data_IF_127015534392
#
_entry.id   IF_127015534392
#
_cell.length_a   1.000
_cell.length_b   1.000
_cell.length_c   1.000
_cell.angle_alpha   90.00
_cell.angle_beta   90.00
_cell.angle_gamma   90.00
#
_symmetry.space_group_name_H-M   'P 1'
#
loop_
_entity.id
_entity.type
_entity.pdbx_description
1 polymer ?
#
# COMPACT_ATOMS: atom_id res chain seq x y z
N UNK A 1 -26.96 -14.31 -13.89
CA UNK A 1 -26.21 -13.05 -13.71
C UNK A 1 -24.76 -12.83 -14.46
N UNK A 2 -24.77 -12.07 -14.96
CA UNK A 2 -22.93 -11.92 -15.79
C UNK A 2 -21.91 -11.45 -14.85
N UNK A 3 -20.77 -11.42 -15.08
CA UNK A 3 -19.66 -11.23 -14.03
C UNK A 3 -19.80 -9.38 -14.24
N UNK A 4 -20.25 -8.66 -15.06
CA UNK A 4 -20.76 -7.70 -15.62
C UNK A 4 -21.48 -7.14 -14.20
N UNK A 5 -22.57 -7.73 -14.06
CA UNK A 5 -23.82 -7.46 -13.57
C UNK A 5 -23.45 -7.56 -12.16
N UNK A 6 -22.65 -8.62 -12.16
CA UNK A 6 -22.39 -9.11 -10.57
C UNK A 6 -21.51 -8.18 -9.90
N UNK A 7 -20.68 -7.51 -10.60
CA UNK A 7 -19.27 -6.41 -10.16
C UNK A 7 -20.11 -5.25 -9.82
N UNK A 8 -21.34 -5.32 -10.55
CA UNK A 8 -22.11 -3.58 -11.05
C UNK A 8 -22.66 -3.79 -9.47
N UNK A 9 -23.52 -4.74 -8.99
CA UNK A 9 -24.69 -5.05 -7.85
C UNK A 9 -23.74 -4.86 -6.82
N UNK A 10 -22.29 -5.48 -6.78
CA UNK A 10 -21.52 -5.14 -5.33
C UNK A 10 -20.70 -3.97 -5.62
N UNK A 11 -20.67 -3.01 -6.02
CA UNK A 11 -20.33 -1.81 -6.27
C UNK A 11 -21.49 -0.90 -5.72
N UNK A 12 -22.67 -1.25 -6.16
CA UNK A 12 -23.84 -0.42 -5.60
C UNK A 12 -24.19 -0.91 -4.15
N UNK A 13 -23.89 -2.27 -3.30
CA UNK A 13 -24.40 -2.57 -2.49
C UNK A 13 -23.17 -1.81 -1.50
N UNK A 14 -21.96 -1.74 -1.68
CA UNK A 14 -20.62 -1.28 -0.66
C UNK A 14 -21.09 0.31 -0.65
N UNK A 15 -21.26 0.94 -2.13
CA UNK A 15 -21.64 2.49 -1.67
C UNK A 15 -23.16 2.64 -0.97
N UNK A 16 -23.94 1.68 -1.07
CA UNK A 16 -24.76 1.64 0.24
C UNK A 16 -24.41 1.26 1.41
N UNK A 17 -24.22 0.41 1.70
CA UNK A 17 -23.79 0.08 2.78
C UNK A 17 -22.76 0.83 3.45
N UNK A 18 -21.92 1.80 2.88
CA UNK A 18 -21.19 2.77 3.37
C UNK A 18 -21.31 4.53 3.38
N UNK A 19 -22.52 4.78 2.90
CA UNK A 19 -23.53 5.42 2.61
C UNK A 19 -22.86 6.76 1.67
N UNK A 20 -21.83 6.04 0.45
CA UNK A 20 -21.16 7.31 -0.05
C UNK A 20 -22.53 7.47 -0.63
N UNK A 21 -22.94 7.49 -1.32
CA UNK A 21 -24.11 8.00 -2.48
C UNK A 21 -23.79 7.42 -3.79
N UNK A 22 -23.77 8.91 -4.72
CA UNK A 22 -23.46 9.10 -5.97
C UNK A 22 -22.39 9.68 -6.31
N UNK A 23 -21.67 10.29 -5.65
CA UNK A 23 -20.42 11.55 -5.15
C UNK A 23 -19.34 10.81 -5.19
N UNK A 24 -18.04 11.48 -5.93
CA UNK A 24 -16.81 11.44 -5.68
C UNK A 24 -16.72 10.38 -4.92
N UNK A 25 -15.44 9.74 -4.44
CA UNK A 25 -14.94 8.93 -3.67
C UNK A 25 -13.47 10.21 -3.41
N UNK A 26 -13.11 10.47 -2.29
CA UNK A 26 -11.78 11.22 -1.83
C UNK A 26 -11.12 10.10 -1.79
N UNK A 27 -10.10 10.06 -0.54
CA UNK A 27 -8.90 9.39 -0.40
C UNK A 27 -9.79 8.09 -0.71
N UNK A 28 -9.81 7.69 -1.46
CA UNK A 28 -9.92 6.08 -1.47
C UNK A 28 -9.04 4.67 -0.84
N UNK A 29 -8.02 5.38 -0.30
CA UNK A 29 -6.98 4.52 0.76
C UNK A 29 -7.84 4.86 2.09
N UNK A 30 -7.84 5.92 2.66
CA UNK A 30 -8.41 6.07 3.85
C UNK A 30 -9.74 5.37 3.72
N UNK A 31 -10.55 5.77 2.70
CA UNK A 31 -11.85 5.04 2.73
C UNK A 31 -11.70 3.51 2.84
N UNK A 32 -11.03 2.45 2.40
CA UNK A 32 -10.60 1.30 2.26
C UNK A 32 -10.37 0.91 3.64
N UNK A 33 -9.55 1.23 4.16
CA UNK A 33 -8.65 1.17 5.66
C UNK A 33 -9.83 1.65 6.57
N UNK A 34 -10.81 2.36 6.52
CA UNK A 34 -11.76 2.32 6.93
C UNK A 34 -13.30 2.12 7.02
N UNK A 35 -13.18 1.22 5.99
CA UNK A 35 -14.51 0.66 5.96
C UNK A 35 -14.92 -0.82 5.48
N UNK A 36 -13.52 -1.67 5.76
CA UNK A 36 -12.86 -3.25 5.80
C UNK A 36 -12.12 -3.08 6.40
N UNK A 37 -11.44 -2.15 7.14
CA UNK A 37 -10.05 -3.04 7.92
C UNK A 37 -9.07 -3.65 7.26
N UNK A 38 -9.25 -3.61 6.13
CA UNK A 38 -7.72 -4.09 5.33
C UNK A 38 -6.73 -2.87 5.44
N UNK A 39 -5.23 -3.25 5.92
CA UNK A 39 -4.06 -2.81 5.47
C UNK A 39 -3.66 -1.87 4.05
N UNK A 40 -3.60 -1.06 3.57
CA UNK A 40 -3.69 -0.81 2.23
C UNK A 40 -1.95 0.39 2.05
N UNK A 41 -1.18 -0.26 1.36
CA UNK A 41 0.14 0.25 1.11
C UNK A 41 0.35 0.97 0.04
N UNK A 42 1.04 1.63 -0.55
CA UNK A 42 1.67 2.52 -1.83
C UNK A 42 2.97 2.19 -1.75
N UNK A 43 3.78 1.02 -2.81
CA UNK A 43 4.64 0.29 -2.63
C UNK A 43 6.06 0.97 -4.05
N UNK A 44 6.66 1.03 -4.03
CA UNK A 44 7.73 0.43 -5.00
C UNK A 44 7.44 -0.94 -5.94
N UNK A 45 7.15 -1.08 -7.38
CA UNK A 45 6.96 -2.08 -7.77
C UNK A 45 7.71 -2.02 -8.98
N UNK A 46 7.90 -3.16 -9.52
CA UNK A 46 8.42 -3.62 -11.04
C UNK A 46 7.23 -2.85 -11.84
N UNK A 47 7.97 -2.44 -12.85
CA UNK A 47 7.10 -1.61 -14.17
C UNK A 47 5.31 -2.24 -14.71
N UNK A 48 5.33 -3.82 -14.56
CA UNK A 48 4.66 -4.36 -14.77
C UNK A 48 3.61 -5.17 -13.91
N UNK A 49 3.98 -4.49 -12.28
CA UNK A 49 2.85 -4.51 -11.20
C UNK A 49 2.64 -3.46 -11.19
N UNK A 50 1.16 -3.64 -10.92
CA UNK A 50 0.70 -2.39 -10.71
C UNK A 50 -0.59 -2.27 -9.42
N UNK A 51 -0.77 -3.25 -8.84
CA UNK A 51 -1.82 -4.06 -7.63
C UNK A 51 -1.86 -5.70 -7.24
N UNK A 52 -2.00 -5.51 -5.76
CA UNK A 52 -1.54 -7.23 -5.42
C UNK A 52 -2.64 -7.22 -4.13
N UNK A 53 -3.75 -8.12 -3.88
CA UNK A 53 -4.26 -8.55 -3.00
C UNK A 53 -3.73 -9.86 -2.21
N UNK A 54 -3.36 -9.51 -0.92
CA UNK A 54 -2.65 -11.15 -0.48
C UNK A 54 -3.50 -10.69 0.90
N UNK A 55 -3.52 -12.17 1.59
CA UNK A 55 -3.80 -12.57 2.77
C UNK A 55 -2.78 -13.42 3.57
N UNK A 56 -2.20 -13.18 4.70
CA UNK A 56 -1.34 -13.81 5.49
C UNK A 56 -2.13 -15.47 6.05
N UNK A 57 -1.15 -16.04 5.85
CA UNK A 57 -2.08 -17.85 6.06
C UNK A 57 -2.21 -17.85 7.98
N UNK A 58 -1.02 -16.75 8.32
CA UNK A 58 -1.17 -17.31 9.79
C UNK A 58 -1.78 -16.06 10.77
N UNK A 59 -1.66 -15.36 10.51
CA UNK A 59 -2.59 -14.08 10.78
C UNK A 59 -4.48 -14.11 10.84
N UNK A 60 -4.42 -14.60 9.31
CA UNK A 60 -5.46 -14.05 8.60
C UNK A 60 -6.10 -13.00 8.08
N UNK A 61 -4.89 -11.91 8.59
CA UNK A 61 -4.41 -10.64 8.20
C UNK A 61 -4.60 -10.36 6.52
N UNK A 62 -5.40 -9.43 6.19
CA UNK A 62 -5.79 -8.81 4.49
C UNK A 62 -4.85 -7.59 4.27
N UNK A 63 -4.34 -7.37 3.26
CA UNK A 63 -2.99 -6.67 2.61
C UNK A 63 -4.16 -6.14 1.29
N UNK A 64 -3.96 -4.83 0.84
CA UNK A 64 -3.58 -4.20 -0.27
C UNK A 64 -2.57 -3.78 -0.68
N UNK A 65 -1.71 -3.64 -2.01
CA UNK A 65 -0.66 -3.24 -2.42
C UNK A 65 -0.96 -2.68 -3.48
N UNK A 66 -0.98 -1.41 -3.69
CA UNK A 66 -0.68 -0.52 -5.29
C UNK A 66 0.41 0.02 -5.62
N UNK A 67 0.97 -0.06 -6.67
CA UNK A 67 2.09 0.96 -7.23
C UNK A 67 1.76 1.81 -6.90
N UNK A 68 3.02 2.66 -6.38
CA UNK A 68 3.24 4.58 -6.64
C UNK A 68 3.35 4.50 -8.19
N UNK A 69 2.35 5.36 -8.24
CA UNK A 69 2.48 6.22 -10.16
C UNK A 69 2.85 7.54 -10.18
N UNK A 70 3.08 8.04 -11.29
CA UNK A 70 2.35 8.97 -12.02
C UNK A 70 1.10 8.80 -12.66
N UNK A 71 1.12 8.36 -12.87
CA UNK A 71 -0.61 8.08 -13.23
C UNK A 71 -2.30 7.86 -12.19
N UNK A 72 -2.13 9.05 -11.43
CA UNK A 72 -3.18 8.67 -9.90
C UNK A 72 -4.45 8.06 -10.50
N UNK A 73 -5.17 8.11 -11.67
CA UNK A 73 -6.56 7.98 -11.95
C UNK A 73 -6.51 6.00 -12.17
N UNK A 74 -5.07 5.77 -12.49
CA UNK A 74 -4.48 4.33 -12.69
C UNK A 74 -4.29 3.82 -11.24
N UNK A 75 -4.05 3.94 -10.53
CA UNK A 75 -3.87 3.78 -9.24
C UNK A 75 -4.76 3.60 -8.69
N UNK A 76 -5.92 4.61 -8.93
CA UNK A 76 -7.08 4.89 -7.88
C UNK A 76 -8.31 3.62 -8.43
N UNK A 77 -8.08 3.42 -10.44
CA UNK A 77 -8.82 1.76 -10.48
C UNK A 77 -8.31 0.84 -10.20
N UNK A 78 -6.82 0.54 -10.09
CA UNK A 78 -6.20 -0.53 -9.60
C UNK A 78 -6.65 -0.16 -7.76
N UNK A 79 -6.38 0.46 -7.14
CA UNK A 79 -7.34 0.08 -6.00
C UNK A 79 -8.38 -0.52 -5.72
N UNK A 80 -9.33 0.03 -6.52
CA UNK A 80 -10.91 -0.11 -6.26
C UNK A 80 -10.92 -1.82 -7.16
N UNK A 81 -9.97 -2.22 -8.22
CA UNK A 81 -9.85 -3.37 -8.53
C UNK A 81 -9.51 -4.28 -7.32
N UNK A 82 -8.25 -4.25 -6.63
CA UNK A 82 -7.94 -5.17 -5.77
C UNK A 82 -9.17 -5.36 -4.65
N UNK A 83 -9.86 -4.04 -3.97
CA UNK A 83 -10.67 -4.34 -3.68
C UNK A 83 -11.90 -5.18 -3.76
N UNK A 84 -11.86 -5.24 -5.25
CA UNK A 84 -13.16 -5.92 -5.36
C UNK A 84 -12.74 -7.75 -5.22
N UNK A 85 -11.25 -7.67 -5.28
CA UNK A 85 -10.93 -9.36 -5.20
C UNK A 85 -10.77 -9.86 -3.51
N UNK A 86 -11.04 -9.19 -2.55
CA UNK A 86 -10.83 -8.61 -1.27
C UNK A 86 -12.45 -8.79 -0.99
N UNK A 87 -13.05 -8.25 -1.67
CA UNK A 87 -14.89 -8.43 -1.53
C UNK A 87 -15.35 -9.83 -1.60
N UNK A 88 -14.57 -10.18 -2.75
CA UNK A 88 -15.17 -11.63 -3.56
C UNK A 88 -14.50 -12.89 -2.66
N UNK A 89 -13.20 -12.62 -1.65
CA UNK A 89 -12.20 -13.72 -1.54
C UNK A 89 -11.61 -14.26 -2.66
N UNK A 90 -11.56 -13.39 -3.51
CA UNK A 90 -10.70 -14.28 -4.79
C UNK A 90 -8.81 -14.01 -4.82
N UNK A 91 -8.35 -15.19 -3.48
CA UNK A 91 -7.21 -15.04 -3.63
C UNK A 91 -6.63 -15.92 -4.37
N UNK A 92 -5.64 -15.09 -5.59
CA UNK A 92 -5.42 -15.63 -6.52
C UNK A 92 -3.84 -16.45 -5.57
N UNK A 93 -3.63 -17.54 -6.06
CA UNK A 93 -2.23 -18.13 -5.89
C UNK A 93 -1.43 -18.05 -6.70
N UNK A 94 0.13 -17.10 -6.53
CA UNK A 94 0.80 -16.52 -7.48
C UNK A 94 1.69 -17.29 -9.12
N UNK A 95 0.93 -18.77 -8.90
CA UNK A 95 1.09 -19.48 -10.19
C UNK A 95 0.07 -19.26 -10.97
N UNK A 96 -1.17 -18.46 -10.72
CA UNK A 96 -1.85 -19.32 -12.12
C UNK A 96 -2.27 -17.54 -13.02
N UNK A 97 -1.69 -16.49 -13.07
CA UNK A 97 -2.16 -15.50 -13.34
C UNK A 97 -2.11 -15.93 -15.03
N UNK A 98 -2.73 -16.78 -15.68
CA UNK A 98 -2.91 -17.48 -17.04
C UNK A 98 -3.47 -16.17 -17.70
N UNK A 99 -3.30 -16.28 -19.00
CA UNK A 99 -3.39 -14.88 -20.12
C UNK A 99 -4.37 -14.46 -20.59
N UNK A 100 -5.53 -15.33 -19.92
CA UNK A 100 -7.25 -15.04 -20.66
C UNK A 100 -8.08 -14.20 -19.73
N UNK A 101 -8.56 -13.22 -19.93
CA UNK A 101 -9.39 -11.97 -18.73
C UNK A 101 -10.19 -13.19 -17.96
N UNK A 102 -9.59 -14.03 -16.98
CA UNK A 102 -11.00 -14.33 -15.89
C UNK A 102 -12.26 -13.93 -15.64
N UNK A 103 -12.87 -14.64 -15.15
CA UNK A 103 -14.42 -14.18 -14.76
C UNK A 103 -14.16 -13.49 -13.66
N UNK A 104 -13.17 -13.37 -13.16
CA UNK A 104 -13.19 -12.93 -11.64
C UNK A 104 -12.28 -11.35 -11.80
N UNK A 105 -11.51 -11.08 -13.20
CA UNK A 105 -11.08 -10.15 -13.43
C UNK A 105 -12.52 -9.27 -14.42
N UNK A 106 -12.80 -9.79 -15.06
CA UNK A 106 -14.08 -9.09 -16.05
C UNK A 106 -14.93 -8.36 -14.28
N UNK A 107 -15.28 -9.52 -13.03
CA UNK A 107 -15.90 -9.30 -12.32
C UNK A 107 -15.31 -7.52 -11.66
N UNK A 108 -14.13 -7.56 -11.04
CA UNK A 108 -13.10 -6.67 -10.61
C UNK A 108 -13.27 -5.70 -11.39
N UNK A 109 -13.06 -5.17 -12.82
CA UNK A 109 -13.01 -4.43 -13.18
C UNK A 109 -14.48 -3.68 -13.56
N UNK A 110 -15.71 -4.29 -13.44
CA UNK A 110 -16.82 -4.03 -13.45
C UNK A 110 -16.91 -3.27 -11.80
N UNK A 111 -16.59 -3.90 -10.90
CA UNK A 111 -16.74 -3.24 -9.60
C UNK A 111 -16.24 -2.15 -9.83
N UNK A 112 -14.53 -2.21 -9.77
CA UNK A 112 -13.98 -0.78 -10.00
C UNK A 112 -14.40 0.32 -10.95
N UNK A 113 -15.09 0.31 -11.52
CA UNK A 113 -15.79 0.78 -12.56
C UNK A 113 -17.19 2.22 -11.78
N UNK A 114 -17.85 0.92 -11.70
CA UNK A 114 -19.24 1.07 -10.95
C UNK A 114 -19.10 1.62 -9.24
N UNK A 115 -18.02 1.90 -8.79
CA UNK A 115 -17.84 1.85 -7.28
C UNK A 115 -17.32 3.53 -7.48
N UNK A 116 -16.16 3.58 -8.39
CA UNK A 116 -15.61 4.93 -8.85
C UNK A 116 -16.53 5.62 -9.45
N UNK A 117 -17.12 5.35 -10.53
CA UNK A 117 -17.92 6.22 -11.36
C UNK A 117 -19.35 5.61 -11.45
N UNK A 118 -20.45 6.21 -10.31
CA UNK A 118 -21.40 5.43 -10.65
C UNK A 118 -22.69 5.92 -11.45
N UNK A 119 -23.28 5.23 -12.31
CA UNK A 119 -24.35 6.10 -13.80
C UNK A 119 -25.17 7.27 -13.38
N UNK A 120 -25.99 6.87 -12.26
CA UNK A 120 -26.64 8.17 -11.65
C UNK A 120 -25.31 8.94 -11.41
N UNK A 121 -24.21 9.01 -10.53
CA UNK A 121 -23.34 10.11 -10.32
C UNK A 121 -23.41 10.84 -11.90
N UNK A 122 -23.00 10.29 -12.77
CA UNK A 122 -22.67 11.12 -14.22
C UNK A 122 -24.03 11.66 -14.55
N UNK A 123 -25.21 10.94 -14.65
CA UNK A 123 -26.67 11.59 -14.66
C UNK A 123 -26.77 13.17 -14.30
N UNK A 124 -26.19 12.79 -12.96
CA UNK A 124 -26.29 14.21 -11.85
C UNK A 124 -25.30 15.46 -12.58
N UNK A 125 -24.21 15.19 -13.56
CA UNK A 125 -23.42 15.83 -14.15
C UNK A 125 -23.69 16.72 -15.18
N UNK A 126 -24.51 15.91 -16.21
CA UNK A 126 -25.33 16.19 -17.91
C UNK A 126 -26.29 16.87 -17.30
N UNK A 127 -26.86 16.93 -15.78
CA UNK A 127 -28.42 17.25 -15.72
C UNK A 127 -28.75 18.79 -16.45
N UNK A 128 -29.44 19.19 -17.60
CA UNK A 128 -29.76 20.44 -18.05
C UNK A 128 -28.81 20.81 -18.90
N UNK A 129 -27.58 20.13 -19.64
CA UNK A 129 -27.02 20.06 -20.86
C UNK A 129 -27.70 20.05 -21.86
N UNK A 130 -27.37 20.28 -22.63
CA UNK A 130 -28.12 20.68 -24.25
C UNK A 130 -27.00 19.30 -25.23
N UNK A 131 -25.93 19.08 -25.10
CA UNK A 131 -24.11 18.30 -25.25
C UNK A 131 -23.38 17.83 -24.37
N UNK A 132 -23.00 16.74 -24.99
CA UNK A 132 -22.29 16.29 -23.92
C UNK A 132 -20.94 15.96 -25.05
N UNK A 133 -20.33 17.06 -24.96
CA UNK A 133 -18.70 17.20 -25.25
C UNK A 133 -17.58 16.98 -24.88
N UNK A 134 -16.50 17.28 -25.31
CA UNK A 134 -14.80 16.80 -24.63
C UNK A 134 -15.20 17.86 -22.96
N UNK A 135 -15.54 18.94 -22.91
CA UNK A 135 -15.46 19.58 -21.30
C UNK A 135 -16.50 19.24 -20.38
N UNK A 136 -17.42 18.36 -20.82
CA UNK A 136 -18.37 17.43 -19.83
C UNK A 136 -17.59 16.35 -19.72
N UNK A 137 -16.45 15.87 -20.47
CA UNK A 137 -15.43 14.64 -20.55
C UNK A 137 -14.73 15.02 -19.27
N UNK A 138 -14.13 15.89 -19.57
CA UNK A 138 -13.16 16.82 -18.56
C UNK A 138 -14.06 16.97 -17.26
N UNK A 139 -14.55 17.64 -17.17
CA UNK A 139 -15.71 17.60 -15.51
C UNK A 139 -15.87 16.53 -15.43
N UNK A 140 -16.13 15.19 -15.65
CA UNK A 140 -16.81 13.84 -15.49
C UNK A 140 -15.49 13.50 -14.54
N UNK A 141 -14.09 13.56 -15.57
CA UNK A 141 -13.13 12.86 -15.03
C UNK A 141 -12.48 13.91 -14.18
N UNK A 142 -12.33 15.02 -14.20
CA UNK A 142 -11.85 15.64 -12.30
C UNK A 142 -12.59 15.53 -11.69
N UNK A 143 -13.82 15.40 -11.69
CA UNK A 143 -14.84 15.32 -10.44
C UNK A 143 -14.68 13.80 -9.96
N UNK A 144 -14.88 13.05 -10.36
CA UNK A 144 -14.40 11.37 -9.96
C UNK A 144 -13.80 11.01 -9.96
N UNK A 145 -12.16 11.79 -10.57
CA UNK A 145 -10.81 11.32 -10.64
C UNK A 145 -10.79 9.85 -10.96
N UNK A 146 -11.16 9.78 -12.03
CA UNK A 146 -10.78 8.86 -12.99
C UNK A 146 -10.34 8.93 -14.38
N UNK A 147 -9.85 7.48 -15.33
CA UNK A 147 -9.84 7.99 -16.49
C UNK A 147 -10.85 7.89 -17.19
N UNK A 148 -10.09 9.37 -18.65
CA UNK A 148 -10.79 9.66 -19.46
C UNK A 148 -11.71 8.03 -20.24
N UNK A 149 -11.22 6.92 -20.05
CA UNK A 149 -11.64 5.77 -20.30
C UNK A 149 -12.94 5.18 -19.60
N UNK A 150 -12.90 5.19 -18.08
CA UNK A 150 -13.83 4.92 -17.41
C UNK A 150 -15.00 5.99 -17.80
N UNK A 151 -14.74 7.63 -17.57
CA UNK A 151 -15.64 8.12 -17.70
C UNK A 151 -16.16 8.48 -18.92
N UNK A 152 -16.01 7.96 -20.43
CA UNK A 152 -16.59 7.38 -21.80
C UNK A 152 -17.64 6.00 -21.55
N UNK A 153 -16.98 5.38 -20.84
CA UNK A 153 -17.59 4.22 -20.58
C UNK A 153 -18.93 4.04 -20.05
N UNK A 154 -18.92 4.99 -18.64
CA UNK A 154 -19.96 5.87 -18.01
C UNK A 154 -20.97 6.33 -18.38
N UNK A 155 -20.45 7.58 -19.02
CA UNK A 155 -21.70 8.62 -19.88
C UNK A 155 -22.47 8.20 -21.18
N UNK A 156 -21.27 6.78 -21.89
CA UNK A 156 -22.12 5.54 -22.77
C UNK A 156 -23.30 4.85 -22.58
N UNK A 157 -22.88 3.90 -20.69
CA UNK A 157 -23.55 3.30 -20.16
C UNK A 157 -24.58 4.33 -19.64
N UNK A 158 -25.12 5.56 -19.50
CA UNK A 158 -25.73 6.35 -18.99
C UNK A 158 -26.48 7.22 -20.29
N UNK A 159 -26.27 6.76 -21.67
CA UNK A 159 -26.81 6.68 -22.70
C UNK A 159 -26.51 8.50 -23.04
N UNK A 160 -25.62 9.00 -22.68
CA UNK A 160 -25.00 10.08 -23.05
C UNK A 160 -24.05 10.69 -24.43
N UNK A 161 -23.77 9.82 -24.72
CA UNK A 161 -23.05 9.22 -25.91
C UNK A 161 -23.14 8.33 -26.98
N UNK A 162 -23.18 8.20 -27.90
CA UNK A 162 -22.97 6.60 -28.50
C UNK A 162 -21.94 6.07 -28.88
N UNK A 163 -21.56 5.39 -29.49
CA UNK A 163 -20.59 4.63 -29.68
C UNK A 163 -19.54 5.11 -30.08
N UNK A 164 -19.37 5.85 -31.04
CA UNK A 164 -18.41 6.44 -32.04
C UNK A 164 -17.74 7.45 -30.76
N UNK A 165 -18.30 8.30 -30.02
CA UNK A 165 -17.91 9.45 -29.23
C UNK A 165 -17.15 8.45 -28.17
N UNK A 166 -17.63 7.43 -27.59
CA UNK A 166 -16.90 6.78 -26.51
C UNK A 166 -15.59 6.03 -27.25
N UNK A 167 -15.38 5.46 -28.84
CA UNK A 167 -14.49 5.20 -29.16
C UNK A 167 -13.65 6.28 -29.51
N UNK A 168 -13.68 7.30 -29.88
CA UNK A 168 -12.82 8.83 -30.03
C UNK A 168 -12.13 9.11 -28.62
N UNK A 169 -13.21 9.11 -27.44
CA UNK A 169 -12.55 9.23 -26.10
C UNK A 169 -11.60 7.93 -25.31
N UNK A 170 -11.50 6.96 -26.16
CA UNK A 170 -10.52 6.20 -25.29
C UNK A 170 -9.21 6.04 -26.05
N UNK A 171 -9.08 7.56 -26.78
CA UNK A 171 -7.70 7.75 -26.96
C UNK A 171 -7.22 9.31 -26.47
N UNK A 172 -7.88 9.39 -25.33
CA UNK A 172 -8.01 10.52 -24.80
C UNK A 172 -7.02 10.15 -23.44
N UNK A 173 -6.08 11.37 -23.01
CA UNK A 173 -5.85 11.06 -21.94
C UNK A 173 -5.96 11.97 -21.07
N UNK A 174 -5.91 12.33 -19.80
CA UNK A 174 -5.89 12.79 -18.09
C UNK A 174 -5.09 14.08 -18.38
N UNK A 175 -3.78 13.63 -18.59
CA UNK A 175 -3.17 15.19 -18.89
C UNK A 175 -3.61 16.16 -20.01
N UNK A 176 -3.75 15.22 -21.16
CA UNK A 176 -4.70 16.46 -22.59
C UNK A 176 -5.81 17.27 -21.71
N UNK A 177 -6.99 16.70 -20.86
CA UNK A 177 -7.99 17.30 -20.63
C UNK A 177 -7.55 18.22 -19.68
N UNK A 178 -6.53 17.96 -18.66
CA UNK A 178 -6.40 18.51 -17.82
C UNK A 178 -5.23 20.15 -18.62
N UNK A 179 -4.68 20.21 -19.42
CA UNK A 179 -4.08 20.91 -20.05
C UNK A 179 -5.09 21.80 -20.65
N UNK A 180 -6.13 21.08 -21.52
CA UNK A 180 -7.10 22.04 -22.46
C UNK A 180 -8.25 22.68 -21.68
N UNK A 181 -8.50 22.34 -20.28
CA UNK A 181 -9.28 22.76 -19.51
C UNK A 181 -8.80 23.89 -18.05
N UNK A 182 -7.74 23.65 -17.99
CA UNK A 182 -7.06 24.43 -17.24
C UNK A 182 -6.65 23.97 -15.64
N UNK A 183 -6.84 22.57 -15.30
CA UNK A 183 -6.98 22.29 -14.06
C UNK A 183 -5.05 21.29 -13.90
N UNK A 184 -4.67 21.43 -14.87
CA UNK A 184 -3.57 20.66 -14.81
C UNK A 184 -2.76 21.13 -13.52
N UNK A 185 -2.84 21.99 -13.07
CA UNK A 185 -1.79 22.07 -11.54
C UNK A 185 -2.59 20.69 -10.41
N UNK A 186 -4.19 21.18 -10.40
CA UNK A 186 -4.76 19.70 -9.81
C UNK A 186 -3.83 18.56 -9.95
N UNK A 187 -3.88 18.08 -11.79
CA UNK A 187 -3.16 16.75 -11.85
C UNK A 187 -2.31 16.84 -11.44
N UNK A 188 -1.18 18.05 -11.28
CA UNK A 188 0.33 17.51 -10.92
C UNK A 188 -0.03 17.09 -9.21
N UNK A 189 -0.46 17.72 -8.55
CA UNK A 189 -0.70 17.38 -6.99
C UNK A 189 -1.27 15.91 -6.75
N UNK A 190 -2.32 15.47 -8.09
CA UNK A 190 -2.42 14.04 -7.64
C UNK A 190 -1.48 13.16 -8.04
N UNK A 191 -0.77 13.32 -9.17
CA UNK A 191 0.68 12.60 -9.47
C UNK A 191 1.76 12.56 -8.57
N UNK A 192 1.67 13.69 -7.51
CA UNK A 192 2.35 13.57 -6.52
C UNK A 192 2.15 12.91 -5.50
N UNK A 193 0.84 13.29 -5.06
CA UNK A 193 0.18 12.01 -4.03
C UNK A 193 0.29 10.96 -4.56
N UNK A 194 -0.04 10.40 -5.65
CA UNK A 194 0.24 8.95 -6.06
C UNK A 194 0.96 8.24 -6.33
N UNK A 195 2.27 9.07 -6.71
CA UNK A 195 3.58 8.79 -6.83
C UNK A 195 4.39 9.06 -5.18
N UNK A 196 3.64 9.18 -3.93
CA UNK A 196 4.14 9.01 -2.88
C UNK A 196 3.96 7.84 -2.24
N UNK A 197 5.09 6.65 -1.53
CA UNK A 197 5.20 5.72 -0.74
C UNK A 197 3.66 5.91 0.56
N UNK A 198 3.18 4.80 1.04
CA UNK A 198 2.14 5.40 1.65
C UNK A 198 2.20 3.95 2.76
N UNK A 199 2.81 3.73 3.77
CA UNK A 199 2.26 2.86 5.18
C UNK A 199 0.92 2.80 5.53
N UNK A 200 0.14 1.01 5.80
CA UNK A 200 -1.26 1.51 6.11
C UNK A 200 -0.95 1.93 7.51
N UNK A 201 -2.38 2.68 7.42
CA UNK A 201 -2.81 3.74 8.55
C UNK A 201 -2.44 2.80 10.04
N UNK A 202 -3.32 1.64 10.29
CA UNK A 202 -3.39 0.90 11.28
C UNK A 202 -2.01 0.15 11.52
N UNK A 203 -1.06 -0.11 10.64
CA UNK A 203 0.24 -0.74 10.79
C UNK A 203 0.74 0.73 11.68
N UNK A 204 0.80 1.87 11.32
CA UNK A 204 1.67 3.09 11.40
C UNK A 204 1.27 3.22 13.06
N UNK A 205 -0.24 3.25 13.22
CA UNK A 205 -0.88 3.71 14.48
C UNK A 205 -0.19 2.57 15.96
N UNK A 206 -0.68 1.09 15.23
CA UNK A 206 0.04 0.52 15.93
C UNK A 206 1.50 0.54 16.25
N UNK A 207 2.26 0.88 15.70
CA UNK A 207 3.83 1.00 15.58
C UNK A 207 4.02 2.14 16.52
N UNK A 208 3.41 3.70 16.22
CA UNK A 208 3.26 4.41 17.11
C UNK A 208 3.07 4.50 18.70
N UNK A 209 1.96 3.32 18.83
CA UNK A 209 1.22 2.87 20.20
C UNK A 209 2.78 1.99 20.85
N UNK A 210 3.38 1.22 20.17
CA UNK A 210 4.08 0.19 20.37
C UNK A 210 5.88 1.03 21.06
N UNK A 211 5.97 2.57 20.86
CA UNK A 211 6.84 3.10 20.84
C UNK A 211 6.35 4.05 22.47
N UNK A 212 5.00 4.55 21.94
CA UNK A 212 4.64 5.25 23.46
C UNK A 212 4.73 4.25 24.53
N UNK A 213 4.58 2.61 24.10
CA UNK A 213 4.43 1.80 25.51
C UNK A 213 6.03 0.89 25.57
N UNK A 214 7.07 1.79 25.12
CA UNK A 214 8.38 1.59 25.37
C UNK A 214 8.77 -0.04 24.36
N UNK A 215 8.05 -0.97 23.74
CA UNK A 215 7.95 -2.17 22.81
C UNK A 215 8.59 -1.87 21.99
N UNK A 216 8.60 -0.33 21.26
CA UNK A 216 8.90 -0.77 19.68
C UNK A 216 10.15 0.63 19.64
N UNK A 217 11.15 0.93 19.14
CA UNK A 217 12.37 1.85 19.13
C UNK A 217 11.62 3.09 18.06
N UNK A 218 11.94 4.41 17.86
CA UNK A 218 11.52 5.29 16.96
C UNK A 218 12.02 4.81 15.89
N UNK A 219 13.23 4.43 15.44
CA UNK A 219 13.81 3.74 14.03
C UNK A 219 12.29 2.79 13.28
N UNK A 220 11.83 2.08 14.40
CA UNK A 220 11.06 0.98 13.50
C UNK A 220 9.68 2.13 12.56
N UNK A 221 9.06 2.98 13.37
CA UNK A 221 8.38 3.89 12.59
C UNK A 221 8.66 4.84 11.84
N UNK A 222 10.44 5.35 11.66
CA UNK A 222 11.07 6.08 11.04
C UNK A 222 11.03 5.29 9.81
N UNK A 223 11.49 3.41 9.58
CA UNK A 223 10.92 2.53 8.72
C UNK A 223 9.72 1.93 7.83
N UNK A 224 8.77 2.26 8.65
CA UNK A 224 7.64 2.42 7.67
C UNK A 224 7.23 3.86 7.13
N UNK A 225 7.85 4.91 7.86
CA UNK A 225 7.70 6.02 7.20
C UNK A 225 8.64 6.56 6.08
N UNK A 226 9.69 5.87 5.79
CA UNK A 226 10.56 6.10 4.99
C UNK A 226 11.64 7.32 5.48
N UNK A 227 11.58 8.24 6.80
CA UNK A 227 11.86 9.36 6.87
C UNK A 227 13.33 8.77 8.04
N UNK A 228 13.89 10.16 7.86
CA UNK A 228 14.95 9.97 8.93
C UNK A 228 14.63 9.81 10.16
N UNK A 229 14.97 8.83 11.26
CA UNK A 229 14.56 9.00 12.50
C UNK A 229 14.68 10.20 13.74
N UNK A 230 15.45 11.09 13.37
CA UNK A 230 15.54 12.05 13.83
C UNK A 230 14.08 13.06 13.55
N UNK A 231 13.91 12.86 12.31
CA UNK A 231 12.38 13.68 12.06
C UNK A 231 11.28 12.93 13.01
N UNK A 232 11.06 11.54 12.74
CA UNK A 232 10.15 11.11 13.62
C UNK A 232 9.99 10.80 15.07
N UNK A 233 11.14 11.48 15.79
CA UNK A 233 11.25 11.48 17.30
C UNK A 233 11.03 13.20 17.59
N UNK A 234 11.60 14.11 16.35
CA UNK A 234 10.31 15.22 16.50
C UNK A 234 9.21 15.52 16.29
N UNK A 235 8.69 14.49 15.33
CA UNK A 235 6.83 14.85 15.76
C UNK A 235 6.20 13.94 16.54
N UNK A 236 6.75 13.01 16.58
CA UNK A 236 6.59 12.33 18.48
C UNK A 236 6.53 13.21 19.31
N UNK A 237 7.73 13.89 19.55
CA UNK A 237 7.81 14.67 20.62
C UNK A 237 7.14 15.75 20.99
N UNK A 238 7.17 16.61 19.91
CA UNK A 238 5.99 17.87 19.54
C UNK A 238 4.25 17.14 19.67
N UNK A 239 4.00 16.46 19.24
CA UNK A 239 3.03 15.48 19.32
C UNK A 239 2.61 15.17 20.73
N UNK A 240 3.63 15.45 21.57
CA UNK A 240 3.56 15.08 22.90
C UNK A 240 3.93 13.59 23.61
N UNK A 241 4.07 12.45 22.19
CA UNK A 241 4.32 11.07 22.44
C UNK A 241 5.89 10.73 22.74
N UNK A 242 5.67 10.98 24.23
CA UNK A 242 7.04 9.94 24.57
C UNK A 242 7.35 8.92 25.15
N UNK A 243 7.73 7.95 25.11
CA UNK A 243 8.29 6.39 25.10
C UNK A 243 8.48 5.98 26.78
N UNK A 244 7.45 5.46 27.66
CA UNK A 244 7.82 4.77 29.02
C UNK A 244 9.07 3.83 28.70
N UNK A 245 10.02 5.33 29.78
CA UNK A 245 10.86 3.94 29.61
C UNK A 245 10.65 2.95 30.81
N UNK A 246 10.57 2.00 30.75
CA UNK A 246 10.63 0.76 31.76
C UNK A 246 11.26 0.82 32.34
N UNK A 247 11.33 1.17 34.04
CA UNK A 247 12.38 1.01 35.24
C UNK A 247 13.85 -0.41 34.75
N UNK A 248 14.67 0.09 34.50
CA UNK A 248 16.12 -0.53 34.30
C UNK A 248 16.01 -1.72 35.35
N UNK A 249 15.67 -3.17 34.64
CA UNK A 249 15.51 -4.50 36.01
C UNK A 249 17.01 -4.68 35.67
N UNK A 250 18.03 -3.66 35.95
CA UNK A 250 19.21 -4.68 36.22
C UNK A 250 18.67 -5.40 37.66
N UNK A 251 18.76 -6.65 37.88
CA UNK A 251 18.85 -7.95 38.62
C UNK A 251 20.40 -7.32 39.22
N UNK A 252 20.46 -6.69 40.86
CA UNK A 252 21.14 -6.01 41.45
C UNK A 252 22.51 -7.15 41.23
N UNK A 253 23.61 -6.56 41.33
CA UNK A 253 24.88 -7.00 41.32
C UNK A 253 24.60 -8.23 42.42
N UNK A 254 24.15 -8.26 43.58
CA UNK A 254 23.98 -9.54 44.22
C UNK A 254 23.39 -10.33 43.85
N UNK A 255 22.18 -10.35 43.32
CA UNK A 255 22.02 -11.58 42.52
C UNK A 255 22.67 -12.57 41.69
N UNK A 256 23.80 -11.78 41.04
CA UNK A 256 24.68 -12.61 40.17
C UNK A 256 25.23 -13.70 41.02
N UNK A 257 25.16 -14.98 40.72
CA UNK A 257 25.55 -16.12 41.47
C UNK A 257 27.22 -15.96 40.79
N UNK A 258 27.89 -15.99 41.72
CA UNK A 258 29.97 -15.39 41.46
C UNK A 258 30.24 -16.37 40.54
N UNK A 259 30.41 -16.84 39.17
CA UNK A 259 31.00 -17.66 38.19
C UNK A 259 32.43 -18.32 39.30
N UNK A 260 32.44 -19.67 39.33
CA UNK A 260 33.49 -20.14 40.34
C UNK A 260 34.35 -20.47 39.07
N UNK A 261 34.88 -19.58 38.40
CA UNK A 261 35.86 -19.20 37.22
C UNK A 261 37.06 -20.46 37.57
N UNK A 262 36.99 -21.52 37.38
CA UNK A 262 38.10 -22.61 37.42
C UNK A 262 39.15 -22.24 36.97
N UNK A 263 40.07 -21.25 37.25
CA UNK A 263 41.64 -21.09 36.64
C UNK A 263 42.90 -21.92 36.64
N UNK A 264 42.70 -23.43 37.31
CA UNK A 264 43.31 -24.45 36.64
C UNK A 264 43.13 -25.11 35.30
N UNK A 265 41.58 -24.67 34.84
CA UNK A 265 41.61 -25.65 33.26
C UNK A 265 41.92 -24.55 32.21
N UNK A 266 42.37 -23.33 32.51
CA UNK A 266 43.44 -22.14 31.79
C UNK A 266 44.85 -22.93 31.27
N UNK A 267 45.23 -23.38 32.45
CA UNK A 267 46.97 -23.57 32.38
C UNK A 267 46.90 -25.09 31.87
N UNK A 268 45.93 -25.60 31.55
CA UNK A 268 46.09 -26.91 30.39
C UNK A 268 45.64 -26.42 29.01
N UNK A 269 45.53 -25.71 28.76
CA UNK A 269 45.37 -25.29 27.38
C UNK A 269 46.73 -24.38 26.82
N UNK A 270 47.03 -24.45 27.61
CA UNK A 270 48.24 -23.35 27.77
C UNK A 270 49.84 -23.88 27.82
N UNK A 271 50.24 -25.22 28.44
CA UNK A 271 50.82 -25.79 28.76
C UNK A 271 51.30 -27.10 27.99
N UNK A 272 51.65 -26.75 26.91
CA UNK A 272 52.34 -27.64 25.68
C UNK A 272 53.80 -27.92 26.30
N UNK A 273 54.04 -29.40 26.48
CA UNK A 273 55.15 -29.97 26.97
C UNK A 273 56.51 -29.31 25.71
N UNK A 274 57.19 -28.32 26.67
CA UNK A 274 58.91 -28.18 26.22
C UNK A 274 59.46 -29.80 26.64
N UNK A 275 60.27 -30.22 24.94
CA UNK A 275 61.14 -31.17 25.38
C UNK A 275 62.25 -31.03 25.98
N UNK A 276 62.73 -32.16 26.81
CA UNK A 276 63.80 -31.79 27.64
C UNK A 276 65.29 -31.54 26.83
N UNK A 277 65.93 -30.68 26.85
CA UNK A 277 68.01 -30.38 26.28
C UNK A 277 68.25 -31.77 27.90
N UNK A 278 69.30 -32.85 27.32
CA UNK A 278 70.18 -33.34 28.23
C UNK A 278 70.71 -34.31 27.46
N UNK A 279 72.15 -34.96 27.29
CA UNK A 279 73.45 -34.02 27.06
C UNK A 279 74.18 -35.34 26.50
N UNK A 280 75.81 -35.43 26.39
CA UNK A 280 76.79 -34.59 26.90
C UNK A 280 78.01 -33.98 25.64
N UNK A 281 78.83 -33.51 25.66
CA UNK A 281 80.27 -33.63 24.51
C UNK A 281 81.12 -34.20 24.46
N UNK A 282 81.52 -33.92 23.25
CA UNK A 282 83.01 -33.67 23.16
C UNK A 282 83.76 -35.15 22.07
N UNK A 283 84.09 -34.40 21.01
CA UNK A 283 85.78 -34.20 20.74
C UNK A 283 86.09 -34.26 19.18
N UNK A 284 87.19 -33.44 19.32
CA UNK A 284 87.51 -32.82 17.72
C UNK A 284 88.23 -34.13 17.07
N UNK A 285 88.55 -34.57 15.61
CA UNK A 285 89.82 -34.54 14.89
C UNK A 285 89.46 -34.61 13.44
N UNK A 286 89.89 -33.81 12.54
CA UNK A 286 90.20 -34.63 11.13
C UNK A 286 89.65 -33.91 9.62
#
# INVERSE_FOLDING_TARGET
MTREEEGRAAATRFRHEHNLGVLPLGDLIALVELTTGVDVAVLDTDPDEHGLTMRDPASGAVFIGVARTTHPMRQRSTLAHELAHVLFEDWTEWSDRSRDRSLEEVRADAFARHLLIPVEGVVTIVAGRTATDEAVLSEVVQRFLVSPQLAAIALHQAGQIDFATKQRWMAVTTPQLAIRFGWIDQYRSLQELSNKRRAPQRLLARAIRGYAEGILPAQAIATLLEVPVAQVETDLHDAGIVPVIPPATWTGAAELETPQVDMAALDVDLGGPCEPESTAPQKDSG
#
